data_IF_422629151798
#
_entry.id   IF_422629151798
#
_cell.length_a   1.000
_cell.length_b   1.000
_cell.length_c   1.000
_cell.angle_alpha   90.00
_cell.angle_beta   90.00
_cell.angle_gamma   90.00
#
_symmetry.space_group_name_H-M   'P 1'
#
loop_
_entity.id
_entity.type
_entity.pdbx_description
1 polymer ?
#
# COMPACT_ATOMS: atom_id res chain seq x y z
N UNK A 1 11.82 -2.03 -18.33
CA UNK A 1 11.41 -0.86 -17.11
C UNK A 1 12.63 -0.46 -16.23
N UNK A 2 12.63 0.68 -15.39
CA UNK A 2 13.98 0.52 -15.27
C UNK A 2 13.89 0.70 -13.84
N UNK A 3 14.90 0.78 -12.75
CA UNK A 3 14.66 0.41 -11.57
C UNK A 3 13.91 1.90 -10.77
N UNK A 4 14.00 3.06 -10.90
CA UNK A 4 12.70 4.14 -10.77
C UNK A 4 11.48 3.99 -10.92
N UNK A 5 11.08 3.18 -12.77
CA UNK A 5 9.55 3.30 -12.45
C UNK A 5 9.22 2.28 -11.41
N UNK A 6 9.83 1.12 -11.07
CA UNK A 6 9.36 0.02 -10.40
C UNK A 6 9.33 0.66 -9.21
N UNK A 7 10.37 1.52 -8.60
CA UNK A 7 10.08 1.81 -7.34
C UNK A 7 8.79 2.76 -7.09
N UNK A 8 8.29 3.54 -8.25
CA UNK A 8 7.27 4.28 -8.13
C UNK A 8 5.83 3.09 -8.24
N UNK A 9 5.88 2.65 -8.86
CA UNK A 9 4.98 1.41 -9.42
C UNK A 9 4.81 0.34 -8.27
N UNK A 10 5.76 -0.25 -7.32
CA UNK A 10 5.88 -0.78 -6.04
C UNK A 10 5.73 -0.14 -5.19
N UNK A 11 5.51 1.12 -4.95
CA UNK A 11 5.52 2.25 -3.91
C UNK A 11 3.76 2.11 -3.94
N UNK A 12 2.93 2.49 -4.80
CA UNK A 12 1.91 2.54 -5.43
C UNK A 12 1.42 1.34 -4.88
N UNK A 13 1.58 0.03 -5.31
CA UNK A 13 0.86 -1.47 -5.23
C UNK A 13 0.87 -1.45 -3.70
N UNK A 14 2.22 -1.23 -2.72
CA UNK A 14 2.03 -1.43 -1.60
C UNK A 14 1.03 -0.16 -0.95
N UNK A 15 0.71 0.94 -0.90
CA UNK A 15 0.28 2.01 -0.88
C UNK A 15 -1.55 1.53 -0.94
N UNK A 16 -1.68 1.01 -2.26
CA UNK A 16 -2.94 0.33 -2.28
C UNK A 16 -3.66 -0.79 -1.42
N UNK A 17 -2.43 -1.82 -1.13
CA UNK A 17 -2.57 -3.07 0.20
C UNK A 17 -3.12 -2.43 1.39
N UNK A 18 -2.34 -1.24 1.49
CA UNK A 18 -2.53 -0.55 2.79
C UNK A 18 -3.61 -0.12 3.20
N UNK A 19 -4.17 0.69 2.57
CA UNK A 19 -5.46 1.45 2.13
C UNK A 19 -6.52 0.39 1.63
N UNK A 20 -6.88 -0.60 0.95
CA UNK A 20 -7.32 -1.55 1.46
C UNK A 20 -7.84 -1.98 2.47
N UNK A 21 -6.73 -2.67 3.41
CA UNK A 21 -6.54 -3.46 4.47
C UNK A 21 -7.23 -2.17 5.41
N UNK A 22 -7.10 -0.82 5.35
CA UNK A 22 -7.53 -0.19 6.25
C UNK A 22 -9.06 0.23 5.72
N UNK A 23 -9.53 0.30 4.56
CA UNK A 23 -11.16 0.38 4.18
C UNK A 23 -11.93 -0.57 4.93
N UNK A 24 -10.71 -1.94 4.87
CA UNK A 24 -12.07 -2.77 5.26
C UNK A 24 -11.86 -3.08 7.05
N UNK A 25 -11.14 -2.22 7.66
CA UNK A 25 -11.39 -2.45 9.14
C UNK A 25 -11.98 -1.41 9.48
N UNK A 26 -12.13 -0.15 8.67
CA UNK A 26 -12.52 1.38 9.29
C UNK A 26 -14.03 1.77 8.19
N UNK A 27 -14.18 0.45 7.22
CA UNK A 27 -15.85 0.96 6.29
C UNK A 27 -16.81 0.75 7.02
N UNK A 28 -18.43 1.79 7.04
CA UNK A 28 -19.27 1.31 7.93
C UNK A 28 -20.04 0.50 6.59
N UNK A 29 -19.68 -0.01 5.84
CA UNK A 29 -20.02 -1.05 4.63
C UNK A 29 -19.87 -2.06 4.37
N UNK A 30 -20.75 -3.21 5.13
CA UNK A 30 -19.90 -4.63 5.12
C UNK A 30 -20.16 -5.33 4.28
N UNK A 31 -21.22 -4.55 3.21
CA UNK A 31 -21.28 -5.22 1.68
C UNK A 31 -20.49 -5.06 0.58
N UNK A 32 -19.36 -4.01 1.47
CA UNK A 32 -18.52 -3.86 0.42
C UNK A 32 -16.87 -4.27 0.65
N UNK A 33 -16.93 -5.05 1.64
CA UNK A 33 -16.01 -6.20 2.63
C UNK A 33 -15.36 -6.84 1.72
N UNK A 34 -15.71 -7.95 1.32
CA UNK A 34 -15.61 -9.05 0.11
C UNK A 34 -14.74 -8.53 -1.33
N UNK A 35 -15.79 -7.23 -1.58
CA UNK A 35 -14.77 -6.80 -2.94
C UNK A 35 -13.36 -6.23 -2.72
N UNK A 36 -13.38 -5.31 -1.56
CA UNK A 36 -12.04 -4.53 -0.97
C UNK A 36 -11.09 -5.86 -0.55
N UNK A 37 -11.45 -7.30 0.15
CA UNK A 37 -10.53 -8.22 0.41
C UNK A 37 -10.32 -8.71 -0.73
N UNK A 38 -10.84 -9.28 -2.05
CA UNK A 38 -10.19 -9.64 -3.14
C UNK A 38 -9.20 -8.51 -4.25
N UNK A 39 -9.77 -6.97 -3.83
CA UNK A 39 -8.76 -6.29 -4.30
C UNK A 39 -7.61 -6.26 -3.24
N UNK A 40 -7.61 -6.38 -2.26
CA UNK A 40 -6.15 -6.54 -1.00
C UNK A 40 -5.03 -7.55 -1.76
N UNK A 41 -5.72 -8.78 -1.81
CA UNK A 41 -5.08 -9.76 -2.55
C UNK A 41 -4.42 -9.55 -3.79
N UNK A 42 -5.31 -9.26 -4.65
CA UNK A 42 -4.73 -8.88 -6.52
C UNK A 42 -3.57 -8.24 -6.00
N UNK A 43 -3.22 -6.96 -5.47
CA UNK A 43 -2.58 -5.79 -5.45
C UNK A 43 -1.21 -6.35 -4.62
N UNK A 44 -1.23 -7.36 -3.56
CA UNK A 44 -0.80 -8.01 -2.85
C UNK A 44 0.46 -8.74 -4.03
N UNK A 45 -0.33 -9.55 -4.25
CA UNK A 45 0.52 -10.56 -5.47
C UNK A 45 1.15 -9.92 -6.53
N UNK A 46 1.19 -8.54 -6.72
CA UNK A 46 1.58 -7.84 -8.12
C UNK A 46 2.92 -6.97 -7.06
N UNK A 47 2.55 -6.80 -5.86
CA UNK A 47 3.63 -6.46 -5.36
C UNK A 47 4.67 -7.26 -4.66
N UNK A 48 4.24 -8.84 -4.60
CA UNK A 48 5.03 -9.77 -4.79
C UNK A 48 6.31 -9.86 -5.37
N UNK A 49 5.64 -9.77 -6.26
CA UNK A 49 6.09 -10.33 -7.88
C UNK A 49 7.43 -8.66 -8.57
N UNK A 50 6.82 -7.41 -7.81
CA UNK A 50 7.55 -6.39 -8.33
C UNK A 50 9.05 -6.36 -7.28
N UNK A 51 8.43 -6.78 -6.07
CA UNK A 51 9.63 -6.41 -4.62
C UNK A 51 10.51 -8.00 -5.40
N UNK A 52 10.58 -8.94 -6.11
CA UNK A 52 11.45 -9.92 -6.16
C UNK A 52 12.40 -9.20 -7.62
N UNK A 53 12.00 -8.33 -8.41
CA UNK A 53 12.91 -8.03 -9.51
C UNK A 53 14.35 -7.61 -9.43
N UNK A 54 14.28 -6.61 -8.12
CA UNK A 54 15.78 -5.91 -7.86
C UNK A 54 16.03 -6.20 -6.64
N UNK A 55 17.47 -5.76 -6.37
CA UNK A 55 17.97 -5.55 -4.95
C UNK A 55 17.66 -4.32 -4.41
N UNK A 56 17.41 -4.47 -3.48
CA UNK A 56 16.66 -2.78 -2.78
C UNK A 56 17.41 -2.51 -1.43
N UNK A 57 18.34 -1.25 -1.48
CA UNK A 57 19.00 -0.74 -0.73
C UNK A 57 17.89 0.00 0.36
N UNK A 58 18.04 0.64 1.45
CA UNK A 58 17.69 1.30 2.54
C UNK A 58 17.22 2.32 2.00
N UNK A 59 17.77 3.29 0.87
CA UNK A 59 17.54 4.33 -0.09
C UNK A 59 16.05 3.92 -0.62
N UNK A 60 16.14 2.82 -1.40
CA UNK A 60 15.10 2.47 -1.92
C UNK A 60 13.81 2.14 -1.43
N UNK A 61 13.66 1.28 0.29
CA UNK A 61 12.97 1.08 0.59
C UNK A 61 12.81 2.62 1.47
N UNK A 62 13.07 3.16 1.49
CA UNK A 62 12.51 4.59 2.47
C UNK A 62 11.65 5.52 0.68
N UNK A 63 12.26 5.49 -0.23
CA UNK A 63 11.37 5.98 -1.77
C UNK A 63 9.96 4.91 -1.34
N UNK A 64 10.19 3.74 -1.61
CA UNK A 64 8.99 2.81 -1.44
C UNK A 64 7.64 3.80 -0.08
N UNK A 65 8.43 3.73 1.14
CA UNK A 65 7.51 4.29 2.03
C UNK A 65 7.01 5.57 1.90
N UNK A 66 7.97 6.08 1.10
CA UNK A 66 7.12 7.90 1.23
C UNK A 66 6.15 7.69 0.25
N UNK A 67 6.24 7.47 -1.00
CA UNK A 67 5.62 6.95 -1.75
C UNK A 67 4.27 6.24 -1.89
N UNK A 68 4.60 5.48 -0.67
CA UNK A 68 2.88 4.94 -0.39
C UNK A 68 2.62 5.48 0.22
N UNK A 69 2.91 5.87 1.33
CA UNK A 69 2.31 6.93 2.36
C UNK A 69 1.70 8.54 1.27
N UNK A 70 2.62 8.45 0.73
CA UNK A 70 1.95 9.68 -0.16
C UNK A 70 0.24 9.11 -0.92
N UNK A 71 0.53 8.11 -1.57
CA UNK A 71 -0.69 7.47 -2.55
C UNK A 71 -1.63 6.99 -1.76
N UNK A 72 -1.52 6.98 -0.58
CA UNK A 72 -2.84 6.86 0.91
C UNK A 72 -3.40 7.93 1.28
N UNK A 73 -2.39 8.89 1.49
CA UNK A 73 -3.10 9.97 1.72
C UNK A 73 -4.15 10.70 0.90
N UNK A 74 -3.20 11.15 -0.46
CA UNK A 74 -3.99 11.43 -1.08
C UNK A 74 -5.49 10.28 -2.04
N UNK A 75 -5.50 9.13 -1.94
CA UNK A 75 -6.85 8.14 -2.12
C UNK A 75 -7.80 8.62 -0.90
N UNK A 76 -7.03 8.46 0.25
CA UNK A 76 -8.19 8.90 1.37
C UNK A 76 -9.15 9.70 1.21
N UNK A 77 -8.10 11.51 1.05
CA UNK A 77 -8.93 12.28 1.24
C UNK A 77 -9.35 12.81 -0.14
N UNK A 78 -9.00 12.01 -1.28
CA UNK A 78 -9.85 12.22 -2.66
C UNK A 78 -11.17 11.29 -3.06
N UNK A 79 -10.83 10.29 -2.05
CA UNK A 79 -12.22 8.93 -2.80
C UNK A 79 -12.97 8.70 -1.28
N UNK A 80 -12.58 8.30 -0.03
CA UNK A 80 -12.99 8.28 1.31
C UNK A 80 -12.68 9.34 2.39
N UNK A 81 -13.40 10.34 2.15
CA UNK A 81 -13.63 11.61 2.94
C UNK A 81 -13.87 11.35 4.20
N UNK A 82 -14.93 10.48 4.22
CA UNK A 82 -16.07 9.92 4.99
C UNK A 82 -15.39 8.70 5.89
N UNK A 83 -14.10 8.42 5.79
CA UNK A 83 -13.01 7.24 6.63
C UNK A 83 -12.18 7.90 6.97
N UNK A 84 -12.15 7.89 8.27
CA UNK A 84 -11.30 8.61 9.27
C UNK A 84 -10.14 7.30 9.24
N UNK A 85 -8.63 7.47 8.84
CA UNK A 85 -7.66 6.88 8.28
C UNK A 85 -6.66 7.26 9.45
N UNK A 86 -6.07 6.53 10.87
CA UNK A 86 -5.11 7.06 11.46
C UNK A 86 -4.10 6.64 10.94
N UNK A 87 -3.07 7.86 10.95
CA UNK A 87 -2.03 8.49 10.02
C UNK A 87 -0.70 7.29 10.77
N UNK A 88 -0.69 7.00 12.10
CA UNK A 88 0.03 6.28 12.87
C UNK A 88 -0.09 4.90 12.37
N UNK A 89 -1.33 4.34 11.97
CA UNK A 89 -1.51 2.81 11.75
C UNK A 89 -1.44 2.51 10.68
N UNK A 90 -1.58 3.86 9.45
CA UNK A 90 -1.11 3.57 7.87
C UNK A 90 0.42 3.58 7.94
N UNK A 91 1.55 4.34 8.55
CA UNK A 91 3.13 4.13 8.89
C UNK A 91 3.33 2.48 9.11
N UNK A 92 2.78 2.42 10.10
CA UNK A 92 3.18 1.19 10.88
C UNK A 92 2.86 0.07 9.74
N UNK A 93 1.26 0.20 9.44
CA UNK A 93 1.16 -0.89 8.33
C UNK A 93 2.19 -1.28 6.71
N UNK A 94 2.40 0.30 6.31
CA UNK A 94 3.08 0.41 5.05
C UNK A 94 4.82 -0.32 5.90
N UNK A 95 5.40 0.07 6.83
CA UNK A 95 6.61 -0.53 7.48
C UNK A 95 6.25 -2.15 8.05
N UNK A 96 5.28 -2.47 7.71
CA UNK A 96 4.90 -4.23 8.19
C UNK A 96 5.38 -4.96 6.79
N UNK A 97 4.02 -4.37 5.79
CA UNK A 97 4.13 -4.77 4.21
C UNK A 97 5.77 -4.69 3.80
N UNK A 98 6.23 -3.44 4.00
CA UNK A 98 7.63 -3.53 3.54
C UNK A 98 8.55 -4.94 3.88
N UNK A 99 8.48 -4.77 5.39
CA UNK A 99 9.32 -6.46 5.75
C UNK A 99 8.70 -7.17 5.73
N UNK A 100 7.65 -7.59 5.25
CA UNK A 100 6.82 -9.04 4.79
C UNK A 100 7.27 -9.56 3.20
N UNK A 101 7.56 -8.47 2.33
CA UNK A 101 8.34 -8.14 0.82
C UNK A 101 9.39 -9.02 0.99
N UNK A 102 9.93 -8.62 2.23
CA UNK A 102 11.29 -9.22 2.21
C UNK A 102 12.54 -7.95 2.00
N UNK A 103 11.52 -6.59 1.77
CA UNK A 103 12.49 -5.14 1.21
C UNK A 103 13.25 -5.05 2.52
#
# INVERSE_FOLDING_TARGET
MGKNSVIITLGRRIGNVILHKMLIKYTNRPESKHHLEVEEITYRDSAIKDSRQYNWNEKDKKELRDIAMEFIIDKSNKKYPDVNFPREEAERLVDEEIRELGL
#
